data_IF_823464431717
#
_entry.id   IF_823464431717
#
_cell.length_a   1.000
_cell.length_b   1.000
_cell.length_c   1.000
_cell.angle_alpha   90.00
_cell.angle_beta   90.00
_cell.angle_gamma   90.00
#
_symmetry.space_group_name_H-M   'P 1'
#
loop_
_entity.id
_entity.type
_entity.pdbx_description
1 polymer ?
#
# COMPACT_ATOMS: atom_id res chain seq x y z
N UNK A 1 -0.77 -25.62 10.40
CA UNK A 1 -0.53 -24.52 10.50
C UNK A 1 0.80 -24.65 11.27
N UNK A 2 0.11 -25.01 12.67
CA UNK A 2 0.93 -24.60 14.11
C UNK A 2 2.98 -25.39 13.67
N UNK A 3 2.69 -26.20 13.32
CA UNK A 3 4.16 -26.92 12.92
C UNK A 3 5.10 -25.94 11.98
N UNK A 4 4.44 -25.42 11.13
CA UNK A 4 5.11 -24.39 10.36
C UNK A 4 5.50 -23.07 10.89
N UNK A 5 4.69 -22.39 11.55
CA UNK A 5 4.76 -21.54 12.50
C UNK A 5 6.08 -21.71 13.60
N UNK A 6 6.24 -23.33 14.16
CA UNK A 6 7.25 -23.38 15.37
C UNK A 6 8.79 -23.55 14.28
N UNK A 7 8.69 -23.89 12.92
CA UNK A 7 9.95 -23.79 12.31
C UNK A 7 10.25 -22.87 11.77
N UNK A 8 9.13 -21.48 11.21
CA UNK A 8 9.43 -20.57 11.06
C UNK A 8 10.16 -19.42 12.05
N UNK A 9 10.02 -19.89 13.35
CA UNK A 9 10.41 -19.81 14.62
C UNK A 9 12.14 -20.03 14.95
N UNK A 10 12.45 -21.29 14.31
CA UNK A 10 13.83 -21.72 13.92
C UNK A 10 14.75 -20.77 14.40
N UNK A 11 16.18 -21.03 15.39
CA UNK A 11 16.86 -20.89 15.80
C UNK A 11 18.13 -20.80 14.26
N UNK A 12 17.59 -21.90 13.18
CA UNK A 12 18.50 -21.83 11.75
C UNK A 12 17.76 -21.23 10.74
N UNK A 13 18.46 -20.73 9.99
CA UNK A 13 17.78 -19.85 8.96
C UNK A 13 17.63 -20.78 7.94
N UNK A 14 17.81 -21.67 7.11
CA UNK A 14 17.03 -22.94 6.28
C UNK A 14 16.26 -23.06 6.83
N UNK A 15 16.02 -23.56 8.27
CA UNK A 15 14.55 -23.80 9.22
C UNK A 15 13.51 -23.00 8.97
N UNK A 16 13.34 -21.40 9.45
CA UNK A 16 13.19 -20.60 9.20
C UNK A 16 12.00 -20.30 7.58
N UNK A 17 13.62 -20.61 6.71
CA UNK A 17 13.16 -20.44 5.46
C UNK A 17 12.10 -21.04 4.84
N UNK A 18 12.21 -22.70 5.40
CA UNK A 18 11.19 -24.17 5.17
C UNK A 18 9.66 -23.58 5.94
N UNK A 19 10.09 -22.98 6.88
CA UNK A 19 8.71 -22.55 8.02
C UNK A 19 7.77 -22.28 6.94
N UNK A 20 8.10 -20.45 6.62
CA UNK A 20 7.54 -19.67 5.96
C UNK A 20 7.24 -19.94 4.74
N UNK A 21 8.18 -20.60 3.90
CA UNK A 21 7.76 -21.48 2.60
C UNK A 21 6.11 -22.40 2.68
N UNK A 22 6.41 -23.44 3.27
CA UNK A 22 5.66 -24.42 4.45
C UNK A 22 4.30 -23.39 4.56
N UNK A 23 4.15 -22.41 5.47
CA UNK A 23 3.33 -21.39 5.61
C UNK A 23 2.39 -21.18 4.48
N UNK A 24 2.87 -20.78 3.78
CA UNK A 24 2.65 -19.72 2.51
C UNK A 24 2.11 -20.83 1.79
N UNK A 25 2.47 -21.76 1.83
CA UNK A 25 1.97 -22.88 0.79
C UNK A 25 0.64 -23.49 1.46
N UNK A 26 0.23 -23.28 2.71
CA UNK A 26 -0.45 -24.51 3.50
C UNK A 26 -1.72 -23.12 3.55
N UNK A 27 -1.68 -21.53 3.55
CA UNK A 27 -2.40 -21.17 3.36
C UNK A 27 -2.88 -20.98 1.69
N UNK A 28 -2.37 -20.65 0.89
CA UNK A 28 -2.01 -20.67 -0.26
C UNK A 28 -3.43 -21.75 -1.04
N UNK A 29 -3.41 -22.97 -0.48
CA UNK A 29 -3.65 -24.01 -0.91
C UNK A 29 -5.05 -24.23 0.04
N UNK A 30 -5.13 -23.78 0.90
CA UNK A 30 -6.54 -23.48 1.83
C UNK A 30 -8.06 -22.92 1.26
N UNK A 31 -9.03 -23.97 1.54
CA UNK A 31 -10.65 -22.82 1.33
C UNK A 31 -10.84 -22.56 2.57
N UNK A 32 -10.61 -22.94 3.50
CA UNK A 32 -10.71 -22.70 5.02
C UNK A 32 -10.70 -21.17 5.65
N UNK A 33 -11.68 -20.39 6.34
CA UNK A 33 -10.97 -19.89 6.93
C UNK A 33 -10.41 -19.54 8.61
N UNK A 34 -9.35 -18.87 8.71
CA UNK A 34 -8.91 -19.05 10.05
C UNK A 34 -9.43 -18.62 11.17
N UNK A 35 -9.26 -19.16 12.25
CA UNK A 35 -10.15 -18.71 13.47
C UNK A 35 -9.23 -17.04 14.07
N UNK A 36 -9.99 -16.24 14.61
CA UNK A 36 -9.24 -15.13 15.63
C UNK A 36 -7.26 -15.57 15.96
N UNK A 37 -7.76 -16.32 16.52
CA UNK A 37 -6.95 -17.12 17.38
C UNK A 37 -5.81 -17.49 16.17
N UNK A 38 -5.77 -18.11 15.37
CA UNK A 38 -4.88 -18.31 14.05
C UNK A 38 -4.41 -17.32 13.61
N UNK A 39 -5.25 -16.14 13.07
CA UNK A 39 -4.75 -15.11 12.36
C UNK A 39 -4.05 -14.05 13.49
N UNK A 40 -4.22 -14.28 14.70
CA UNK A 40 -3.21 -13.42 15.65
C UNK A 40 -1.97 -13.92 15.93
N UNK A 41 -2.12 -15.59 16.06
CA UNK A 41 -0.62 -16.37 16.14
C UNK A 41 0.33 -15.92 14.98
N UNK A 42 -0.32 -16.16 13.58
CA UNK A 42 0.11 -15.67 12.56
C UNK A 42 0.67 -14.57 12.01
N UNK A 43 -0.50 -13.52 13.04
CA UNK A 43 0.50 -12.07 12.74
C UNK A 43 1.71 -11.60 13.33
N UNK A 44 1.14 -12.07 14.31
CA UNK A 44 2.45 -11.94 15.55
C UNK A 44 3.83 -12.40 15.79
N UNK A 45 4.19 -13.58 14.70
CA UNK A 45 5.08 -14.40 14.51
C UNK A 45 5.63 -13.85 13.35
N UNK A 46 5.00 -13.07 12.10
CA UNK A 46 5.19 -12.48 11.13
C UNK A 46 5.76 -11.64 10.84
N UNK A 47 5.20 -10.87 11.69
CA UNK A 47 5.93 -9.11 12.49
C UNK A 47 7.25 -9.21 13.04
N UNK A 48 7.52 -10.68 13.41
CA UNK A 48 9.21 -10.89 13.71
C UNK A 48 9.66 -11.41 12.78
N UNK A 49 9.46 -12.05 11.94
CA UNK A 49 9.88 -12.45 10.55
C UNK A 49 10.45 -11.37 9.58
N UNK A 50 9.17 -10.20 9.45
CA UNK A 50 10.01 -8.82 8.99
C UNK A 50 11.06 -8.66 9.24
N UNK A 51 11.72 -8.67 10.52
CA UNK A 51 12.89 -8.41 11.04
C UNK A 51 14.14 -8.99 10.38
N UNK A 52 13.92 -10.28 9.85
CA UNK A 52 14.71 -11.27 9.35
C UNK A 52 15.94 -10.63 8.43
N UNK A 53 16.88 -11.30 8.56
CA UNK A 53 18.10 -10.98 8.22
C UNK A 53 18.12 -11.26 6.95
N UNK A 54 17.61 -12.53 6.32
CA UNK A 54 17.13 -13.29 5.22
C UNK A 54 16.00 -13.12 4.76
N UNK A 55 16.21 -11.69 3.65
CA UNK A 55 15.10 -11.74 2.51
C UNK A 55 13.89 -12.37 1.87
N UNK A 56 14.62 -14.06 1.82
CA UNK A 56 13.55 -15.05 1.77
C UNK A 56 12.48 -15.38 2.94
N UNK A 57 13.06 -15.34 3.79
CA UNK A 57 11.89 -15.43 5.37
C UNK A 57 11.25 -13.77 5.31
N UNK A 58 11.72 -13.34 5.36
CA UNK A 58 10.46 -11.62 5.42
C UNK A 58 9.79 -11.68 4.60
N UNK A 59 9.79 -11.76 2.76
CA UNK A 59 9.21 -11.93 1.41
C UNK A 59 8.35 -13.22 2.14
N UNK A 60 8.34 -14.28 2.59
CA UNK A 60 7.58 -15.30 2.90
C UNK A 60 6.31 -15.02 3.37
N UNK A 61 7.06 -14.46 4.87
CA UNK A 61 5.99 -13.72 5.66
C UNK A 61 4.99 -13.03 5.06
N UNK A 62 5.31 -12.31 4.15
CA UNK A 62 4.56 -11.29 3.87
C UNK A 62 3.63 -11.81 2.85
N UNK A 63 4.00 -13.40 1.94
CA UNK A 63 3.25 -13.52 1.50
C UNK A 63 1.87 -14.39 1.90
N UNK A 64 2.36 -15.14 2.84
CA UNK A 64 1.60 -15.71 3.99
C UNK A 64 0.58 -15.11 4.88
N UNK A 65 1.14 -13.88 5.27
CA UNK A 65 -0.06 -12.41 5.51
C UNK A 65 -1.24 -12.33 4.56
N UNK A 66 -0.60 -12.01 3.13
CA UNK A 66 -1.59 -12.16 2.08
C UNK A 66 -2.50 -13.37 1.62
N UNK A 67 -2.00 -14.19 1.62
CA UNK A 67 -3.02 -15.65 1.18
C UNK A 67 -3.87 -15.41 2.84
N UNK A 68 -3.51 -15.23 3.94
CA UNK A 68 -3.77 -15.49 5.73
C UNK A 68 -5.32 -14.17 5.09
N UNK A 69 -5.23 -12.95 4.63
CA UNK A 69 -5.59 -12.02 4.42
C UNK A 69 -7.27 -11.90 3.70
N UNK A 70 -6.75 -12.82 2.46
CA UNK A 70 -7.55 -13.34 1.34
C UNK A 70 -8.83 -14.52 2.04
N UNK A 71 -8.35 -15.24 3.04
CA UNK A 71 -9.05 -16.31 3.77
C UNK A 71 -10.27 -15.66 4.96
N UNK A 72 -9.23 -14.69 5.48
CA UNK A 72 -9.73 -14.01 6.88
C UNK A 72 -9.58 -12.56 7.19
N UNK A 73 -10.34 -11.90 6.20
CA UNK A 73 -9.65 -10.83 6.50
C UNK A 73 -10.05 -9.94 7.41
N UNK A 74 -11.34 -9.88 8.36
CA UNK A 74 -12.32 -9.81 9.51
C UNK A 74 -11.17 -9.89 10.16
N UNK A 75 -10.38 -10.48 10.56
CA UNK A 75 -9.24 -10.80 11.89
C UNK A 75 -8.53 -9.83 11.95
N UNK A 76 -8.10 -9.91 10.65
CA UNK A 76 -7.06 -8.48 10.19
C UNK A 76 -6.60 -7.44 11.20
N UNK A 77 -7.99 -6.51 11.23
CA UNK A 77 -7.93 -5.27 11.57
C UNK A 77 -8.14 -5.37 13.04
N UNK A 78 -7.71 -5.64 13.96
CA UNK A 78 -7.12 -5.88 15.06
C UNK A 78 -5.90 -5.89 15.11
N UNK A 79 -5.05 -6.32 14.24
CA UNK A 79 -3.48 -6.03 14.23
C UNK A 79 -2.72 -4.99 13.04
N UNK A 80 -3.76 -4.49 12.45
CA UNK A 80 -3.69 -3.24 12.07
C UNK A 80 -2.55 -2.06 12.44
N UNK A 81 -2.71 -1.88 13.95
CA UNK A 81 -1.75 -1.02 14.36
C UNK A 81 -0.20 -1.05 14.35
N UNK A 82 -0.23 -2.31 14.30
CA UNK A 82 1.28 -3.07 14.49
C UNK A 82 2.11 -3.75 13.14
N UNK A 83 0.83 -4.41 12.61
CA UNK A 83 1.04 -4.95 10.95
C UNK A 83 1.57 -3.73 10.07
N UNK A 84 0.88 -2.85 10.09
CA UNK A 84 0.56 -1.95 8.92
C UNK A 84 2.07 -1.63 9.03
N UNK A 85 2.68 -0.59 10.34
CA UNK A 85 4.02 -0.11 10.07
C UNK A 85 5.02 -0.68 9.53
N UNK A 86 5.11 -2.46 10.37
CA UNK A 86 6.06 -3.41 9.82
C UNK A 86 6.20 -3.59 8.26
N UNK A 87 4.59 -3.55 7.62
CA UNK A 87 4.57 -4.07 6.44
C UNK A 87 5.32 -2.76 5.46
N UNK A 88 4.61 -1.33 5.80
CA UNK A 88 5.23 -0.51 5.59
C UNK A 88 6.62 -0.16 5.93
N UNK A 89 7.85 -0.46 6.61
CA UNK A 89 8.78 -0.65 6.17
C UNK A 89 9.63 -1.36 5.34
N UNK A 90 8.83 -2.34 5.31
CA UNK A 90 9.12 -3.38 4.06
C UNK A 90 9.73 -3.27 2.58
N UNK A 91 8.56 -2.37 2.28
CA UNK A 91 8.46 -0.92 1.07
C UNK A 91 9.90 -0.57 0.80
N UNK A 92 10.58 -0.22 1.75
CA UNK A 92 12.10 0.13 1.58
C UNK A 92 12.95 -0.74 1.50
N UNK A 93 12.75 -2.28 1.50
CA UNK A 93 13.55 -2.88 1.80
C UNK A 93 14.58 -2.78 0.16
N UNK A 94 15.94 -3.26 0.68
CA UNK A 94 16.86 -3.26 -0.62
C UNK A 94 16.73 -4.95 -1.11
N UNK A 95 16.05 -5.33 -1.22
CA UNK A 95 15.22 -6.51 -2.14
C UNK A 95 14.18 -6.20 -3.22
N UNK A 96 13.87 -6.74 -3.92
CA UNK A 96 12.75 -6.34 -5.27
C UNK A 96 11.58 -7.35 -4.32
N UNK A 97 11.98 -8.22 -4.48
CA UNK A 97 10.91 -9.24 -3.41
C UNK A 97 10.22 -9.25 -2.42
N UNK A 98 10.61 -8.56 -1.89
CA UNK A 98 10.62 -8.09 -0.29
C UNK A 98 9.25 -7.06 -0.52
N UNK A 99 9.65 -5.65 -1.77
CA UNK A 99 9.23 -4.76 -1.68
C UNK A 99 7.60 -5.41 -2.56
N UNK A 100 7.98 -5.89 -3.46
CA UNK A 100 6.62 -6.35 -4.16
C UNK A 100 5.52 -7.37 -3.25
N UNK A 101 6.05 -8.10 -2.35
CA UNK A 101 5.15 -9.05 -1.63
C UNK A 101 4.83 -7.85 -0.25
N UNK A 102 5.22 -6.94 -0.26
CA UNK A 102 5.11 -5.93 0.85
C UNK A 102 3.75 -5.02 0.57
N UNK A 103 3.81 -4.38 -1.39
CA UNK A 103 2.76 -4.03 -1.97
C UNK A 103 1.83 -4.92 -2.15
N UNK A 104 2.03 -6.07 -2.67
CA UNK A 104 0.82 -6.77 -2.91
C UNK A 104 -0.09 -7.03 -1.26
N UNK A 105 0.90 -7.48 -0.36
CA UNK A 105 -0.29 -7.21 0.80
C UNK A 105 -0.87 -6.38 1.25
N UNK A 106 -0.43 -4.80 1.18
CA UNK A 106 -1.40 -3.84 1.32
C UNK A 106 -2.31 -3.85 0.53
N UNK A 107 -2.04 -4.06 -1.19
CA UNK A 107 -3.28 -4.00 -2.16
C UNK A 107 -4.20 -5.06 -1.61
N UNK A 108 -4.13 -5.75 -1.14
CA UNK A 108 -4.70 -7.51 -0.85
C UNK A 108 -5.15 -6.63 0.50
N UNK A 109 -4.57 -6.27 1.45
CA UNK A 109 -5.49 -5.73 2.85
C UNK A 109 -6.71 -4.59 2.50
N UNK A 110 -6.47 -3.90 1.56
CA UNK A 110 -7.33 -2.77 0.68
C UNK A 110 -8.09 -3.67 0.18
N UNK A 111 -8.15 -4.66 -0.62
CA UNK A 111 -9.49 -5.52 -1.39
C UNK A 111 -10.33 -6.20 -0.40
N UNK A 112 -10.05 -6.89 1.14
CA UNK A 112 -10.75 -7.44 1.80
C UNK A 112 -11.15 -6.64 2.89
N UNK A 113 -10.84 -5.59 3.02
CA UNK A 113 -11.06 -4.55 3.80
C UNK A 113 -12.05 -2.91 3.37
N UNK A 114 -10.73 -2.02 2.88
CA UNK A 114 -11.71 -0.97 2.70
C UNK A 114 -9.94 -0.38 2.19
N UNK A 115 -10.09 -0.05 0.87
CA UNK A 115 -8.92 0.88 0.35
C UNK A 115 -8.51 2.02 1.25
N UNK A 116 -9.63 3.02 1.54
CA UNK A 116 -9.50 4.44 2.39
C UNK A 116 -8.91 4.13 3.89
N UNK A 117 -9.03 2.69 4.65
CA UNK A 117 -8.82 2.65 6.09
C UNK A 117 -7.43 2.57 5.98
N UNK A 118 -6.98 1.32 4.91
CA UNK A 118 -5.49 1.01 4.93
C UNK A 118 -4.49 2.27 4.72
N UNK A 119 -4.97 2.91 3.64
CA UNK A 119 -4.07 4.05 3.40
C UNK A 119 -4.34 5.21 4.47
N UNK A 120 -5.56 5.28 5.44
CA UNK A 120 -5.61 6.59 6.25
C UNK A 120 -4.46 5.93 7.34
N UNK A 121 -4.74 4.78 7.58
CA UNK A 121 -4.04 3.88 8.81
C UNK A 121 -1.95 3.65 7.88
N UNK A 122 -1.89 2.95 7.07
CA UNK A 122 -0.85 3.11 6.42
C UNK A 122 0.38 4.18 6.57
N UNK A 123 -0.88 5.09 5.93
CA UNK A 123 -0.15 6.78 5.82
C UNK A 123 0.54 7.22 6.98
N UNK A 124 -0.03 7.01 7.97
CA UNK A 124 0.20 7.44 9.33
C UNK A 124 2.05 7.27 9.42
N UNK A 125 2.28 6.53 8.70
CA UNK A 125 4.10 5.95 8.71
C UNK A 125 4.56 6.40 7.58
N UNK A 126 3.88 5.87 6.60
CA UNK A 126 4.59 6.04 4.86
C UNK A 126 4.77 7.60 4.64
N UNK A 127 3.71 8.42 4.44
CA UNK A 127 3.89 9.66 4.04
C UNK A 127 5.10 10.43 3.90
N UNK A 128 5.37 10.49 5.07
CA UNK A 128 6.97 11.45 5.72
C UNK A 128 7.69 10.46 6.26
N UNK A 129 8.27 8.89 5.28
CA UNK A 129 9.10 8.29 5.86
C UNK A 129 10.32 8.13 5.70
N UNK A 130 11.12 8.11 6.67
CA UNK A 130 12.43 8.58 6.77
C UNK A 130 13.30 7.98 5.03
N UNK A 131 12.88 6.91 4.86
CA UNK A 131 13.37 6.00 3.59
C UNK A 131 12.60 6.55 2.53
N UNK A 132 13.13 7.05 1.82
CA UNK A 132 12.94 7.90 -0.11
C UNK A 132 12.00 6.71 -0.71
N UNK A 133 12.37 5.52 -0.73
CA UNK A 133 12.13 4.41 -1.39
C UNK A 133 10.44 4.01 -0.56
N UNK A 134 10.70 4.45 0.55
CA UNK A 134 8.82 4.09 1.18
C UNK A 134 8.31 4.87 0.91
N UNK A 135 8.33 6.04 0.66
CA UNK A 135 7.18 7.01 0.21
C UNK A 135 7.02 7.05 -1.11
N UNK A 136 7.99 6.65 -1.65
CA UNK A 136 7.88 6.51 -3.19
C UNK A 136 7.25 5.43 -3.56
N UNK A 137 7.82 4.12 -3.18
CA UNK A 137 6.53 2.58 -2.98
C UNK A 137 5.17 2.77 -2.44
N UNK A 138 5.36 3.85 -1.54
CA UNK A 138 3.60 3.59 -0.80
C UNK A 138 2.89 4.47 -1.27
N UNK A 139 3.39 5.54 -2.68
CA UNK A 139 2.73 6.47 -3.39
C UNK A 139 2.54 5.47 -4.82
N UNK A 140 3.20 4.80 -5.38
CA UNK A 140 2.98 3.89 -6.29
C UNK A 140 1.88 2.83 -6.17
N UNK A 141 1.94 2.30 -4.98
CA UNK A 141 0.64 1.12 -4.33
C UNK A 141 -0.32 1.99 -3.98
N UNK A 142 -0.57 2.91 -3.59
CA UNK A 142 -1.77 3.98 -3.78
C UNK A 142 -2.02 4.27 -5.28
N UNK A 143 -1.53 4.49 -6.30
CA UNK A 143 -1.40 4.82 -7.09
C UNK A 143 -1.97 3.25 -8.08
N UNK A 144 -1.33 2.42 -7.86
CA UNK A 144 -2.28 0.76 -8.41
C UNK A 144 -3.33 0.95 -7.36
N UNK A 145 -3.58 1.52 -6.07
CA UNK A 145 -5.38 1.00 -5.53
C UNK A 145 -6.45 1.82 -6.24
N UNK A 146 -6.00 3.33 -6.98
CA UNK A 146 -6.81 3.72 -7.45
C UNK A 146 -7.07 2.85 -8.52
N UNK A 147 -6.05 2.13 -9.64
CA UNK A 147 -6.80 1.82 -10.66
C UNK A 147 -7.04 0.20 -10.39
N UNK A 148 -6.46 -0.28 -9.97
CA UNK A 148 -7.47 -1.71 -9.42
C UNK A 148 -8.76 -1.83 -9.05
N UNK A 149 -8.96 -1.27 -7.81
CA UNK A 149 -10.51 -0.78 -7.49
C UNK A 149 -11.44 -0.54 -8.44
N UNK A 150 -10.74 0.69 -9.29
CA UNK A 150 -11.59 1.58 -9.20
C UNK A 150 -12.81 2.46 -8.41
N UNK A 151 -11.58 2.27 -7.45
CA UNK A 151 -11.91 3.11 -6.40
C UNK A 151 -11.96 4.54 -6.12
N UNK A 152 -13.26 5.16 -6.87
CA UNK A 152 -13.42 6.25 -6.85
C UNK A 152 -14.65 6.60 -5.82
N UNK A 153 -14.18 6.29 -4.35
CA UNK A 153 -14.51 6.36 -3.25
C UNK A 153 -13.75 8.50 -3.08
N UNK A 154 -14.61 9.52 -3.11
CA UNK A 154 -14.05 10.72 -2.71
C UNK A 154 -13.69 10.42 -1.01
N UNK A 155 -14.14 9.34 -0.03
CA UNK A 155 -12.94 9.57 1.00
C UNK A 155 -11.58 8.96 0.83
N UNK A 156 -11.56 8.32 -0.11
CA UNK A 156 -10.21 7.63 -0.89
C UNK A 156 -9.11 9.04 -0.97
N UNK A 157 -9.80 9.48 -2.10
CA UNK A 157 -9.03 10.55 -2.76
C UNK A 157 -9.08 12.12 -1.15
N UNK A 158 -10.08 12.06 -0.69
CA UNK A 158 -9.88 13.14 0.38
C UNK A 158 -8.77 12.18 1.36
N UNK A 159 -8.17 11.23 1.52
CA UNK A 159 -7.10 10.59 2.10
C UNK A 159 -5.73 10.69 1.72
N UNK A 160 -5.66 10.85 0.26
CA UNK A 160 -4.16 10.78 -0.81
C UNK A 160 -3.87 11.88 -0.92
N UNK A 161 -5.08 13.09 -1.53
CA UNK A 161 -4.78 14.01 -1.95
C UNK A 161 -3.49 15.11 -1.24
N UNK A 162 -3.92 15.81 0.25
CA UNK A 162 -3.54 16.16 0.66
C UNK A 162 -1.91 15.82 1.41
N UNK A 163 -1.61 14.57 1.32
CA UNK A 163 0.24 13.83 1.57
C UNK A 163 0.27 13.82 0.14
N UNK A 164 -0.01 12.85 -1.20
CA UNK A 164 0.29 13.45 -2.40
C UNK A 164 0.67 14.70 -2.87
N UNK A 165 0.22 15.47 -2.50
CA UNK A 165 0.63 16.88 -2.76
C UNK A 165 1.88 17.65 -2.01
N UNK A 166 1.81 17.01 -0.84
CA UNK A 166 3.28 17.27 -0.22
C UNK A 166 4.16 16.95 -0.99
N UNK A 167 4.41 15.57 -1.51
CA UNK A 167 5.26 14.48 -1.99
C UNK A 167 5.47 15.32 -3.40
N UNK A 168 4.94 16.34 -4.08
CA UNK A 168 5.62 16.84 -5.47
C UNK A 168 6.89 18.11 -4.90
N UNK A 169 7.30 17.90 -3.79
CA UNK A 169 7.84 18.95 -3.75
C UNK A 169 9.37 18.13 -2.47
N UNK A 170 8.99 17.11 -2.82
CA UNK A 170 10.04 15.94 -1.93
C UNK A 170 11.86 15.79 -2.53
N UNK A 171 12.22 16.36 -1.91
CA UNK A 171 13.20 16.26 -2.07
C UNK A 171 13.98 15.27 -2.92
N UNK A 172 13.83 14.34 -2.85
CA UNK A 172 13.82 13.03 -4.12
C UNK A 172 13.32 12.75 -5.49
N UNK A 173 13.82 12.92 -6.59
CA UNK A 173 13.20 12.68 -7.83
C UNK A 173 12.43 11.98 -8.16
N UNK A 174 12.43 10.83 -7.57
CA UNK A 174 11.83 9.26 -8.07
C UNK A 174 10.24 9.77 -7.13
N UNK A 175 10.18 9.94 -5.28
CA UNK A 175 9.29 10.42 -5.03
C UNK A 175 8.35 11.39 -5.89
N UNK A 176 9.02 12.26 -6.39
CA UNK A 176 8.10 13.61 -6.93
C UNK A 176 7.53 12.80 -8.49
N UNK A 177 8.51 12.10 -8.42
CA UNK A 177 7.91 11.17 -9.73
C UNK A 177 6.64 10.76 -9.74
N UNK A 178 6.50 9.68 -8.52
CA UNK A 178 5.94 8.70 -8.12
C UNK A 178 4.73 9.27 -7.59
N UNK A 179 4.38 11.10 -6.61
CA UNK A 179 3.74 11.71 -6.81
C UNK A 179 2.81 12.15 -7.83
N UNK A 180 3.63 12.93 -9.03
CA UNK A 180 3.39 12.98 -9.99
C UNK A 180 1.96 12.25 -10.66
N UNK A 181 2.72 10.73 -10.90
CA UNK A 181 2.10 9.75 -11.52
C UNK A 181 0.77 9.73 -10.76
N UNK A 182 0.37 9.92 -9.34
CA UNK A 182 -0.29 9.22 -8.81
C UNK A 182 -1.91 10.80 -8.71
N UNK A 183 -1.15 11.64 -8.66
CA UNK A 183 -2.37 12.97 -9.21
C UNK A 183 -3.00 12.85 -10.53
N UNK A 184 -2.04 12.36 -11.57
CA UNK A 184 -2.24 12.37 -13.03
C UNK A 184 -3.77 10.89 -12.87
N UNK A 185 -3.49 9.75 -12.28
CA UNK A 185 -4.39 9.02 -11.92
C UNK A 185 -5.59 8.89 -11.26
N UNK A 186 -5.25 10.36 -10.27
CA UNK A 186 -6.63 11.05 -9.50
C UNK A 186 -7.19 11.61 -10.41
N UNK A 187 -6.68 12.55 -11.22
CA UNK A 187 -7.11 13.57 -11.76
C UNK A 187 -8.13 12.42 -13.63
N UNK A 188 -8.03 12.11 -13.60
CA UNK A 188 -8.36 10.57 -14.65
C UNK A 188 -9.69 10.45 -14.25
N UNK A 189 -9.27 10.12 -13.09
CA UNK A 189 -10.77 9.63 -12.36
C UNK A 189 -12.25 11.04 -12.14
N UNK A 190 -11.40 12.13 -11.91
CA UNK A 190 -12.01 13.18 -11.68
C UNK A 190 -13.25 13.53 -12.47
N UNK A 191 -12.29 13.48 -13.83
CA UNK A 191 -13.03 13.75 -15.13
C UNK A 191 -13.67 13.10 -15.72
N UNK A 192 -13.53 11.47 -15.31
CA UNK A 192 -14.76 10.59 -15.31
C UNK A 192 -15.94 10.70 -14.41
N UNK A 193 -15.77 11.31 -13.58
CA UNK A 193 -16.88 11.45 -12.25
C UNK A 193 -17.90 12.69 -13.05
N UNK A 194 -17.22 13.72 -13.63
CA UNK A 194 -17.95 14.84 -14.32
C UNK A 194 -18.55 14.59 -15.31
N UNK A 195 -17.97 13.79 -16.27
CA UNK A 195 -18.41 12.98 -17.08
C UNK A 195 -19.66 12.34 -17.27
N UNK A 196 -19.86 11.41 -15.72
CA UNK A 196 -21.16 10.89 -15.78
C UNK A 196 -22.08 11.58 -15.13
N UNK A 197 -22.01 12.80 -14.73
CA UNK A 197 -23.06 13.95 -14.07
C UNK A 197 -23.73 13.46 -12.69
N UNK A 198 -22.76 12.80 -12.24
CA UNK A 198 -23.02 12.41 -10.41
C UNK A 198 -22.44 13.35 -9.60
N UNK A 199 -22.74 14.44 -9.84
CA UNK A 199 -23.32 15.34 -8.97
C UNK A 199 -22.04 16.10 -8.58
N UNK A 200 -20.98 16.35 -9.04
CA UNK A 200 -19.48 17.02 -8.61
C UNK A 200 -19.17 18.17 -9.49
N UNK A 201 -19.81 18.86 -10.07
CA UNK A 201 -19.60 20.04 -10.08
C UNK A 201 -19.49 21.26 -9.28
N UNK A 202 -18.05 21.35 -9.79
CA UNK A 202 -17.08 22.44 -8.46
C UNK A 202 -16.75 21.60 -7.16
N UNK A 203 -16.20 19.97 -7.14
CA UNK A 203 -15.02 19.78 -6.18
C UNK A 203 -13.87 20.91 -5.84
N UNK A 204 -13.95 21.86 -5.07
CA UNK A 204 -12.80 22.68 -4.60
C UNK A 204 -11.68 21.57 -4.70
N UNK A 205 -11.54 20.36 -4.40
CA UNK A 205 -10.32 19.27 -4.40
C UNK A 205 -10.09 19.54 -6.11
N UNK A 206 -10.68 19.33 -7.55
CA UNK A 206 -10.15 19.48 -8.78
C UNK A 206 -9.63 20.89 -8.89
N UNK A 207 -10.40 21.91 -8.59
CA UNK A 207 -9.60 23.32 -9.43
C UNK A 207 -8.63 23.39 -7.82
N UNK A 208 -8.61 22.98 -7.13
CA UNK A 208 -6.70 23.76 -6.42
C UNK A 208 -6.07 22.33 -6.58
N UNK A 209 -6.42 20.71 -6.75
CA UNK A 209 -5.33 20.44 -7.55
C UNK A 209 -4.85 20.59 -9.20
N UNK A 210 -5.33 21.03 -10.06
CA UNK A 210 -5.59 21.77 -11.15
C UNK A 210 -4.75 23.57 -11.22
N UNK A 211 -5.06 24.22 -9.53
CA UNK A 211 -4.09 25.02 -9.57
C UNK A 211 -2.94 25.25 -8.66
N UNK A 212 -2.58 23.71 -8.50
CA UNK A 212 -1.35 23.28 -7.46
C UNK A 212 -0.44 22.54 -8.88
N UNK A 213 -0.91 22.12 -9.93
CA UNK A 213 -0.56 21.59 -10.70
C UNK A 213 0.17 22.56 -11.60
N UNK A 214 -0.61 23.61 -11.91
CA UNK A 214 -0.54 24.55 -12.64
C UNK A 214 0.89 25.58 -11.95
N UNK A 215 1.13 25.63 -10.87
CA UNK A 215 2.14 26.41 -9.88
C UNK A 215 3.05 25.67 -10.03
N UNK A 216 3.20 23.97 -10.25
CA UNK A 216 4.54 23.13 -10.32
C UNK A 216 4.77 23.22 -11.42
N UNK A 217 4.20 23.24 -12.50
CA UNK A 217 4.45 23.45 -14.49
C UNK A 217 4.81 24.28 -14.58
N UNK A 218 4.66 25.79 -13.74
CA UNK A 218 5.55 26.57 -14.08
C UNK A 218 6.70 26.96 -13.30
N UNK A 219 7.07 26.41 -12.69
CA UNK A 219 8.15 25.94 -11.95
C UNK A 219 9.54 25.26 -12.41
N UNK A 220 8.81 24.13 -13.47
CA UNK A 220 9.42 23.03 -14.07
C UNK A 220 9.71 23.51 -15.53
N UNK A 221 9.30 24.93 -15.94
CA UNK A 221 9.53 25.13 -17.53
C UNK A 221 8.49 24.72 -18.33
N UNK A 222 7.51 24.55 -17.90
CA UNK A 222 5.98 24.18 -18.68
C UNK A 222 6.07 22.70 -19.28
N UNK A 223 6.52 21.78 -18.18
CA UNK A 223 7.10 19.90 -18.51
C UNK A 223 6.12 19.64 -18.67
N UNK A 224 4.88 20.33 -18.28
CA UNK A 224 3.20 19.07 -17.52
C UNK A 224 1.99 19.63 -18.56
N UNK A 225 1.60 19.09 -19.47
CA UNK A 225 -0.06 19.62 -19.95
C UNK A 225 -0.99 19.55 -18.48
N UNK A 226 -1.57 20.69 -18.14
CA UNK A 226 -2.29 20.68 -17.41
C UNK A 226 -3.73 20.95 -18.18
N UNK A 227 -4.79 19.84 -17.56
CA UNK A 227 -5.87 20.02 -18.23
C UNK A 227 -6.53 21.37 -18.47
N UNK A 228 -6.68 21.90 -19.36
CA UNK A 228 -7.46 23.35 -19.66
C UNK A 228 -8.42 23.57 -18.78
N UNK A 229 -8.77 24.23 -17.73
CA UNK A 229 -10.08 24.57 -16.83
C UNK A 229 -11.52 24.90 -17.62
N UNK A 230 -11.00 24.70 -19.33
CA UNK A 230 -12.32 24.88 -20.06
C UNK A 230 -13.16 23.97 -20.78
N UNK A 231 -13.73 22.83 -20.25
CA UNK A 231 -15.32 22.30 -20.19
C UNK A 231 -16.27 22.38 -19.36
#
# INVERSE_FOLDING_TARGET
MEEALELARAKDTKERMAGVERLYQILEASRKSLTSSEVTSLVDSCIDLLKDNNFRVSQGALQSLASAAVLSGEHFKLHYNALLPAVVDRLGDGKQPVRDAARRLLLTLMEVSSPTIIVERAGSSAWAHKSWRVREEFTRTVTSAINLFSATELPLQRAILPPVLQLLNDPNLAVREAAILCVEVSMDYFVVMEEKNERATGSYGFQYICQRMSKLNARDGGRWCVADEKR
#
